data_IF_477993728146
#
_entry.id   IF_477993728146
#
_cell.length_a   1.000
_cell.length_b   1.000
_cell.length_c   1.000
_cell.angle_alpha   90.00
_cell.angle_beta   90.00
_cell.angle_gamma   90.00
#
_symmetry.space_group_name_H-M   'P 1'
#
loop_
_entity.id
_entity.type
_entity.pdbx_description
1 polymer ?
#
# COMPACT_ATOMS: atom_id res chain seq x y z
N UNK A 1 -48.68 56.02 -7.65
CA UNK A 1 -47.72 56.51 -7.08
C UNK A 1 -47.66 55.16 -6.55
N UNK A 2 -46.72 54.03 -7.15
CA UNK A 2 -46.65 52.30 -6.51
C UNK A 2 -45.04 52.25 -6.70
N UNK A 3 -45.04 51.87 -4.83
CA UNK A 3 -43.73 51.30 -4.62
C UNK A 3 -43.43 50.37 -5.20
N UNK A 4 -42.63 49.50 -5.52
CA UNK A 4 -42.06 48.10 -6.08
C UNK A 4 -41.49 47.50 -4.88
N UNK A 5 -42.02 46.64 -4.20
CA UNK A 5 -41.69 45.66 -2.79
C UNK A 5 -40.07 45.10 -3.61
N UNK A 6 -39.00 45.00 -3.40
CA UNK A 6 -37.88 43.70 -3.90
C UNK A 6 -37.98 42.29 -2.95
N UNK A 7 -37.45 41.65 -3.52
CA UNK A 7 -37.64 40.46 -2.77
C UNK A 7 -35.62 39.84 -2.18
N UNK A 8 -36.30 39.84 -0.93
CA UNK A 8 -35.12 39.25 0.27
C UNK A 8 -34.43 38.17 0.11
N UNK A 9 -33.20 38.46 -1.18
CA UNK A 9 -32.59 37.03 -1.14
C UNK A 9 -31.51 36.67 0.39
N UNK A 10 -32.46 36.32 1.43
CA UNK A 10 -31.81 35.58 2.28
C UNK A 10 -31.21 34.03 1.90
N UNK A 11 -29.77 33.94 1.57
CA UNK A 11 -28.96 33.05 1.47
C UNK A 11 -29.70 31.66 2.25
N UNK A 12 -29.71 30.51 1.15
CA UNK A 12 -30.29 29.40 1.65
C UNK A 12 -28.37 28.85 1.24
N UNK A 13 -27.99 28.58 2.63
CA UNK A 13 -26.81 27.91 2.88
C UNK A 13 -27.27 26.28 2.44
N UNK A 14 -26.55 25.98 0.95
CA UNK A 14 -26.41 24.87 0.43
C UNK A 14 -25.55 23.70 1.14
N UNK A 15 -25.71 23.34 2.14
CA UNK A 15 -25.22 22.02 3.01
C UNK A 15 -25.51 20.98 2.48
N UNK A 16 -25.29 20.73 1.19
CA UNK A 16 -25.28 19.59 0.50
C UNK A 16 -23.62 19.05 0.11
N UNK A 17 -23.20 18.25 1.23
CA UNK A 17 -21.51 17.81 1.36
C UNK A 17 -21.15 16.84 0.16
N UNK A 18 -21.69 16.91 -0.87
CA UNK A 18 -20.92 15.91 -1.81
C UNK A 18 -19.32 16.05 -1.98
N UNK A 19 -19.20 14.52 -1.68
CA UNK A 19 -17.90 15.01 -1.73
C UNK A 19 -17.67 14.85 -3.19
N UNK A 20 -16.32 15.40 -3.51
CA UNK A 20 -15.73 15.85 -4.78
C UNK A 20 -15.87 15.01 -5.66
N UNK A 21 -15.75 14.76 -7.05
CA UNK A 21 -15.62 14.02 -7.54
C UNK A 21 -14.07 13.12 -7.51
N UNK A 22 -13.57 11.97 -7.73
CA UNK A 22 -12.30 11.41 -7.61
C UNK A 22 -11.83 11.62 -9.15
N UNK A 23 -10.71 12.38 -8.89
CA UNK A 23 -9.55 12.48 -10.24
C UNK A 23 -9.07 11.42 -11.02
N UNK A 24 -8.55 11.12 -11.72
CA UNK A 24 -7.97 9.63 -12.07
C UNK A 24 -7.20 9.50 -13.42
N UNK A 25 -5.90 9.41 -13.33
CA UNK A 25 -5.48 9.91 -14.39
C UNK A 25 -3.92 9.45 -14.38
N UNK A 26 -2.99 9.17 -15.48
CA UNK A 26 -1.72 8.88 -15.88
C UNK A 26 -0.65 9.84 -16.21
N UNK A 27 0.04 10.34 -14.94
CA UNK A 27 1.18 11.29 -15.39
C UNK A 27 1.99 9.94 -16.19
N UNK A 28 2.05 10.86 -17.24
CA UNK A 28 3.61 10.74 -18.26
C UNK A 28 4.92 11.37 -18.31
N UNK A 29 5.61 11.05 -18.22
CA UNK A 29 6.90 11.67 -18.32
C UNK A 29 8.23 11.06 -19.07
N UNK A 30 8.11 12.34 -20.05
CA UNK A 30 8.69 11.85 -21.38
C UNK A 30 10.29 11.60 -21.37
N UNK A 31 11.00 12.66 -20.39
CA UNK A 31 12.45 12.25 -19.93
C UNK A 31 12.71 11.07 -19.86
N UNK A 32 14.30 10.25 -19.36
CA UNK A 32 14.60 9.27 -19.33
C UNK A 32 14.59 9.33 -17.52
N UNK A 33 14.37 8.63 -17.17
CA UNK A 33 14.15 8.04 -15.72
C UNK A 33 14.80 7.56 -15.17
N UNK A 34 16.26 8.06 -14.45
CA UNK A 34 17.22 6.90 -13.96
C UNK A 34 16.70 5.98 -13.15
N UNK A 35 17.07 4.74 -12.79
CA UNK A 35 16.87 4.00 -11.34
C UNK A 35 18.21 4.16 -10.72
N UNK A 36 17.82 3.53 -9.15
CA UNK A 36 18.28 3.76 -8.68
C UNK A 36 20.12 2.90 -8.04
N UNK A 37 19.07 1.61 -8.79
CA UNK A 37 20.53 0.13 -9.23
C UNK A 37 21.00 0.48 -10.61
N UNK A 38 20.71 1.40 -11.30
CA UNK A 38 21.07 1.46 -12.24
C UNK A 38 20.01 0.94 -13.59
N UNK A 39 20.23 1.20 -15.09
CA UNK A 39 19.16 1.31 -15.72
C UNK A 39 18.41 2.21 -15.92
N UNK A 40 16.76 2.40 -16.47
CA UNK A 40 16.36 3.65 -16.96
C UNK A 40 14.85 3.30 -17.62
N UNK A 41 13.98 3.87 -17.11
CA UNK A 41 12.72 4.12 -17.97
C UNK A 41 12.36 5.03 -18.75
N UNK A 42 11.79 4.50 -19.88
CA UNK A 42 11.57 5.48 -20.64
C UNK A 42 10.46 5.60 -21.70
N UNK A 43 9.24 5.92 -21.89
CA UNK A 43 8.73 7.12 -20.86
C UNK A 43 8.42 5.96 -19.54
N UNK A 44 8.79 6.93 -18.37
CA UNK A 44 8.10 6.78 -17.35
C UNK A 44 6.65 7.18 -17.27
N UNK A 45 5.41 6.14 -16.64
CA UNK A 45 3.91 6.49 -16.89
C UNK A 45 4.31 6.21 -14.74
N UNK A 46 2.59 6.64 -14.61
CA UNK A 46 2.35 6.70 -13.00
C UNK A 46 1.31 7.05 -12.95
N UNK A 47 0.17 5.85 -13.03
CA UNK A 47 -1.44 5.99 -12.37
C UNK A 47 -1.76 6.49 -11.58
N UNK A 48 -2.42 7.60 -10.83
CA UNK A 48 -2.82 7.74 -9.94
C UNK A 48 -3.97 8.51 -9.87
N UNK A 49 -4.96 8.62 -8.51
CA UNK A 49 -6.07 9.05 -8.20
C UNK A 49 -6.15 10.05 -7.35
N UNK A 50 -6.72 10.82 -7.26
CA UNK A 50 -7.21 11.97 -6.05
C UNK A 50 -8.19 12.03 -5.86
N UNK A 51 -8.70 11.68 -4.35
CA UNK A 51 -10.44 11.87 -4.19
C UNK A 51 -10.49 12.55 -3.10
N UNK A 52 -11.42 13.21 -2.67
CA UNK A 52 -11.99 13.79 -1.40
C UNK A 52 -12.32 15.32 -1.52
N UNK A 53 -12.39 15.69 -0.54
CA UNK A 53 -12.76 17.49 -0.33
C UNK A 53 -11.69 18.04 -1.05
N UNK A 54 -12.23 19.19 -2.11
CA UNK A 54 -11.65 19.93 -2.82
C UNK A 54 -10.62 20.74 -1.59
N UNK A 55 -9.63 21.42 -2.30
CA UNK A 55 -8.85 22.10 -0.75
C UNK A 55 -8.16 21.68 0.44
N UNK A 56 -8.84 20.67 0.27
CA UNK A 56 -8.56 19.90 1.66
C UNK A 56 -6.78 19.06 1.80
N UNK A 57 -6.28 18.89 2.59
CA UNK A 57 -4.91 18.41 2.58
C UNK A 57 -4.53 17.52 2.16
N UNK A 58 -3.66 17.14 1.19
CA UNK A 58 -3.53 15.74 0.72
C UNK A 58 -2.52 14.86 1.74
N UNK A 59 -3.33 13.87 1.66
CA UNK A 59 -2.56 12.39 2.62
C UNK A 59 -2.25 11.58 1.48
N UNK A 60 -1.19 10.78 1.22
CA UNK A 60 -0.86 10.05 0.30
C UNK A 60 -0.89 8.62 1.00
N UNK A 61 -1.96 7.74 0.60
CA UNK A 61 -2.02 6.37 1.02
C UNK A 61 -1.43 5.11 0.35
N UNK A 62 -0.39 4.34 0.87
CA UNK A 62 0.71 3.21 0.13
C UNK A 62 -0.03 1.58 0.81
N UNK A 63 -0.36 1.03 0.12
CA UNK A 63 -0.19 -0.64 0.83
C UNK A 63 0.68 -1.19 0.72
N UNK A 64 0.43 -2.63 0.35
CA UNK A 64 1.36 -3.76 0.28
C UNK A 64 1.33 -3.38 -1.28
N UNK A 65 2.35 -4.48 -2.12
CA UNK A 65 2.86 -4.98 -3.50
C UNK A 65 1.37 -4.95 -4.65
N UNK A 66 0.40 -5.72 -4.10
CA UNK A 66 -0.76 -5.40 -4.71
C UNK A 66 -1.70 -3.95 -4.32
N UNK A 67 -1.31 -3.18 -3.77
CA UNK A 67 -2.11 -2.06 -3.57
C UNK A 67 -2.21 -0.96 -4.84
N UNK A 68 -3.17 -0.79 -5.29
CA UNK A 68 -3.39 0.26 -6.61
C UNK A 68 -3.81 1.79 -5.97
N UNK A 69 -3.88 2.75 -7.04
CA UNK A 69 -4.37 3.81 -6.61
C UNK A 69 -5.69 4.26 -6.20
N UNK A 70 -6.67 3.38 -6.32
CA UNK A 70 -7.88 3.36 -6.01
C UNK A 70 -7.89 3.16 -4.38
N UNK A 71 -7.54 3.40 -3.54
CA UNK A 71 -7.96 3.38 -1.59
C UNK A 71 -8.87 2.85 -1.83
N UNK A 72 -9.60 3.72 -1.95
CA UNK A 72 -11.32 3.35 -1.34
C UNK A 72 -12.08 4.15 -2.67
N UNK A 73 -13.36 3.63 -3.24
CA UNK A 73 -14.13 4.03 -3.86
C UNK A 73 -15.45 4.35 -3.64
N UNK A 74 -16.14 5.35 -3.69
CA UNK A 74 -17.70 5.58 -3.37
C UNK A 74 -19.08 5.40 -4.03
N UNK A 75 -18.50 4.54 -5.37
CA UNK A 75 -19.40 3.97 -6.42
C UNK A 75 -19.49 2.26 -6.31
N UNK A 76 -17.79 1.79 -6.58
CA UNK A 76 -17.75 0.51 -5.62
C UNK A 76 -16.88 -0.19 -4.83
N UNK A 77 -17.66 0.23 -3.69
CA UNK A 77 -17.14 -0.21 -2.13
C UNK A 77 -15.89 -1.25 -2.28
N UNK A 78 -16.08 -2.57 -3.00
CA UNK A 78 -14.95 -3.50 -3.36
C UNK A 78 -13.68 -3.09 -4.38
N UNK A 79 -14.22 -2.11 -5.02
CA UNK A 79 -13.23 -1.46 -5.73
C UNK A 79 -11.41 -0.69 -4.81
N UNK A 80 -12.05 -0.09 -3.97
CA UNK A 80 -11.13 0.68 -2.79
C UNK A 80 -10.03 -0.85 -2.13
N UNK A 81 -8.91 -0.90 -2.18
CA UNK A 81 -8.38 -1.87 -1.36
C UNK A 81 -8.06 -1.48 0.42
N UNK A 82 -8.55 -0.84 0.40
CA UNK A 82 -8.46 0.33 1.79
C UNK A 82 -9.95 0.44 2.36
N UNK A 83 -11.21 0.12 1.53
CA UNK A 83 -12.67 1.13 1.86
C UNK A 83 -12.99 0.84 3.22
N UNK A 84 -12.32 0.13 4.54
CA UNK A 84 -12.92 0.24 5.52
C UNK A 84 -11.89 1.25 6.60
N UNK A 85 -10.80 1.87 6.11
CA UNK A 85 -10.26 2.63 6.88
C UNK A 85 -9.72 4.28 6.13
N UNK A 86 -10.49 3.96 4.77
CA UNK A 86 -10.79 5.04 4.45
C UNK A 86 -11.85 5.57 3.38
N UNK A 87 -12.62 6.95 2.97
CA UNK A 87 -13.40 7.04 3.02
C UNK A 87 -14.28 8.43 3.71
N UNK A 88 -15.40 8.47 3.36
CA UNK A 88 -16.15 9.74 4.24
C UNK A 88 -16.94 8.93 5.96
N UNK A 89 -16.40 9.49 6.41
CA UNK A 89 -16.11 9.51 8.24
C UNK A 89 -15.32 7.78 8.33
N UNK A 90 -14.67 7.60 7.46
CA UNK A 90 -13.76 6.75 7.72
C UNK A 90 -12.19 7.37 8.65
N UNK A 91 -11.35 6.47 9.38
CA UNK A 91 -10.55 6.68 9.70
C UNK A 91 -9.59 7.61 8.99
N UNK A 92 -9.18 7.98 7.46
CA UNK A 92 -8.82 8.47 6.67
C UNK A 92 -10.05 8.53 6.30
N UNK A 93 -10.57 10.24 6.64
CA UNK A 93 -11.98 10.69 6.24
C UNK A 93 -11.90 11.83 4.93
N UNK A 94 -11.78 11.32 4.05
CA UNK A 94 -12.18 12.30 2.78
C UNK A 94 -12.95 13.76 2.37
N UNK A 95 -13.85 13.79 3.85
CA UNK A 95 -14.22 15.16 4.12
C UNK A 95 -13.85 15.66 4.64
N UNK A 96 -12.45 15.10 5.22
CA UNK A 96 -11.18 16.02 5.94
C UNK A 96 -9.99 16.33 5.27
N UNK A 97 -9.72 15.58 4.50
CA UNK A 97 -8.51 15.02 3.50
C UNK A 97 -8.78 15.33 1.90
N UNK A 98 -8.05 15.08 1.24
CA UNK A 98 -7.85 14.25 0.19
C UNK A 98 -6.78 13.27 -0.30
N UNK A 99 -7.52 12.02 -0.49
CA UNK A 99 -6.51 10.91 -0.28
C UNK A 99 -5.94 10.43 -2.13
N UNK A 100 -4.79 10.86 -1.75
CA UNK A 100 -3.83 10.53 -3.33
C UNK A 100 -3.27 9.05 -3.21
N UNK A 101 -3.53 8.01 -4.17
CA UNK A 101 -3.19 6.68 -4.39
C UNK A 101 -2.71 6.50 -5.52
N UNK A 102 -1.51 5.77 -5.66
CA UNK A 102 -0.71 5.33 -6.74
C UNK A 102 -1.14 4.05 -7.46
N UNK A 103 -0.39 3.67 -8.50
CA UNK A 103 -0.06 1.93 -8.84
C UNK A 103 1.15 2.39 -9.10
N UNK A 104 1.84 1.05 -8.17
CA UNK A 104 3.31 1.18 -8.30
C UNK A 104 3.91 0.87 -9.35
N UNK A 105 5.42 1.79 -9.87
CA UNK A 105 6.01 1.32 -10.73
C UNK A 105 6.50 0.10 -10.66
N UNK A 106 6.33 -1.17 -11.70
CA UNK A 106 6.63 -2.49 -12.32
C UNK A 106 5.13 -3.33 -11.52
N UNK A 107 4.21 -2.92 -11.38
CA UNK A 107 3.20 -3.27 -10.81
C UNK A 107 2.18 -3.92 -12.65
N UNK A 108 1.21 -4.53 -11.80
CA UNK A 108 0.20 -4.86 -12.69
C UNK A 108 -0.99 -3.56 -13.35
N UNK A 109 -0.40 -2.48 -12.93
CA UNK A 109 -1.50 -1.59 -12.82
C UNK A 109 -1.03 -0.66 -14.47
N UNK A 110 -1.59 0.67 -14.45
CA UNK A 110 -1.11 1.43 -15.90
C UNK A 110 0.12 2.38 -15.66
N UNK A 111 0.69 2.39 -14.32
CA UNK A 111 2.38 2.56 -13.90
C UNK A 111 3.20 1.87 -15.27
N UNK A 112 4.37 2.35 -15.54
CA UNK A 112 5.53 1.49 -16.07
C UNK A 112 5.24 0.32 -15.48
N UNK A 113 5.88 -0.98 -16.19
CA UNK A 113 6.19 -2.15 -15.36
C UNK A 113 5.95 -3.13 -16.61
N UNK A 114 6.70 -4.52 -16.09
CA UNK A 114 6.80 -5.52 -17.14
C UNK A 114 5.51 -5.92 -17.62
N UNK A 115 5.58 -6.47 -18.80
CA UNK A 115 4.58 -7.13 -19.77
C UNK A 115 5.12 -8.72 -19.88
N UNK A 116 4.19 -9.33 -19.76
CA UNK A 116 3.79 -10.83 -19.92
C UNK A 116 4.58 -11.41 -21.06
N UNK A 117 5.80 -12.24 -20.11
CA UNK A 117 7.07 -12.52 -20.86
C UNK A 117 8.12 -11.57 -21.56
N UNK A 118 7.86 -10.24 -20.76
CA UNK A 118 8.53 -9.04 -21.46
C UNK A 118 9.88 -9.00 -19.98
N UNK A 119 11.34 -8.44 -20.05
CA UNK A 119 12.12 -7.96 -19.02
C UNK A 119 11.77 -7.04 -18.50
N UNK A 120 11.75 -6.36 -17.05
CA UNK A 120 11.63 -5.47 -16.74
C UNK A 120 12.87 -5.18 -15.79
N UNK A 121 13.35 -3.93 -15.75
CA UNK A 121 14.73 -3.61 -14.78
C UNK A 121 14.09 -3.54 -12.97
N UNK A 122 15.05 -3.60 -12.48
CA UNK A 122 14.67 -3.94 -11.24
C UNK A 122 14.79 -2.49 -10.39
N UNK A 123 13.41 -2.53 -9.80
CA UNK A 123 13.23 -1.19 -8.84
C UNK A 123 12.88 -1.50 -7.26
N UNK A 124 13.21 -0.19 -6.83
CA UNK A 124 13.65 -0.01 -5.42
C UNK A 124 12.47 0.67 -4.86
N UNK A 125 12.47 1.00 -3.75
CA UNK A 125 12.05 1.85 -3.13
C UNK A 125 11.99 3.06 -3.16
N UNK A 126 13.24 4.01 -3.26
CA UNK A 126 13.94 4.97 -3.85
C UNK A 126 13.42 5.12 -5.24
N UNK A 127 12.77 4.15 -6.19
CA UNK A 127 12.77 4.66 -7.74
C UNK A 127 11.14 5.22 -7.53
N UNK A 128 10.38 4.28 -6.51
CA UNK A 128 9.06 4.53 -5.98
C UNK A 128 9.25 6.53 -5.59
N UNK A 129 9.47 6.54 -4.77
CA UNK A 129 9.79 7.60 -3.88
C UNK A 129 10.15 8.96 -4.97
N UNK A 130 11.18 8.63 -5.84
CA UNK A 130 11.44 9.90 -6.77
C UNK A 130 10.35 9.84 -8.09
N UNK A 131 9.60 8.63 -8.46
CA UNK A 131 8.13 8.96 -8.98
C UNK A 131 7.26 9.50 -8.63
N UNK A 132 7.11 9.29 -6.90
CA UNK A 132 6.30 10.10 -6.47
C UNK A 132 6.66 11.61 -6.23
N UNK A 133 7.49 11.71 -5.89
CA UNK A 133 7.92 13.45 -6.72
C UNK A 133 7.79 13.97 -7.47
N UNK A 134 7.53 13.25 -8.93
CA UNK A 134 7.50 14.00 -9.86
C UNK A 134 6.48 14.27 -10.08
N UNK A 135 5.42 13.14 -9.41
CA UNK A 135 3.85 13.12 -9.45
C UNK A 135 3.55 14.52 -8.86
N UNK A 136 3.89 14.37 -7.45
CA UNK A 136 3.70 16.01 -6.70
C UNK A 136 3.83 17.04 -7.79
N UNK A 137 5.23 17.25 -7.70
CA UNK A 137 5.41 18.58 -8.97
C UNK A 137 4.24 18.64 -9.71
N UNK A 138 3.95 17.88 -11.08
CA UNK A 138 2.64 17.39 -12.17
C UNK A 138 1.59 17.95 -10.73
N UNK A 139 1.02 17.92 -10.20
CA UNK A 139 -0.02 17.67 -8.87
C UNK A 139 -0.15 19.01 -8.38
N UNK A 140 0.87 20.37 -8.93
CA UNK A 140 1.19 21.59 -8.16
C UNK A 140 0.68 21.33 -6.36
N UNK A 141 1.25 19.83 -5.49
CA UNK A 141 1.57 19.28 -4.65
C UNK A 141 2.92 20.69 -3.99
N UNK A 142 3.13 21.38 -2.83
CA UNK A 142 4.53 21.52 -2.50
C UNK A 142 4.51 20.45 -1.18
N UNK A 143 3.51 20.23 -0.55
CA UNK A 143 3.97 18.60 0.66
C UNK A 143 2.58 18.28 0.82
N UNK A 144 3.19 16.93 1.24
CA UNK A 144 1.79 16.17 1.67
C UNK A 144 1.33 16.37 3.09
N UNK A 145 0.45 16.41 3.55
CA UNK A 145 -0.02 16.47 5.07
C UNK A 145 0.38 15.00 6.05
N UNK A 146 0.50 13.87 4.95
CA UNK A 146 1.25 12.79 5.61
C UNK A 146 1.02 11.89 4.81
N UNK A 147 1.74 10.86 5.01
CA UNK A 147 1.97 9.43 3.89
C UNK A 147 1.53 8.60 5.02
N UNK A 148 0.41 7.71 4.93
CA UNK A 148 0.36 6.37 5.78
C UNK A 148 0.45 5.41 4.55
N UNK A 149 1.73 4.62 4.95
CA UNK A 149 2.42 3.67 4.65
C UNK A 149 1.90 2.02 5.24
N UNK A 150 1.12 1.08 4.54
CA UNK A 150 1.39 -0.26 5.34
C UNK A 150 2.43 -1.38 4.28
N UNK A 151 3.34 -1.62 5.23
CA UNK A 151 4.12 -3.15 4.38
C UNK A 151 4.89 -2.34 3.44
N UNK A 152 4.82 -2.59 1.72
CA UNK A 152 5.76 -2.07 0.98
C UNK A 152 5.40 -0.50 0.73
N UNK A 153 4.37 0.12 1.08
CA UNK A 153 4.10 1.22 1.03
C UNK A 153 4.77 2.12 2.25
N UNK A 154 4.84 1.61 3.80
CA UNK A 154 5.36 1.79 4.53
C UNK A 154 7.28 2.21 4.08
N UNK A 155 7.56 0.77 3.33
CA UNK A 155 8.98 1.33 3.23
C UNK A 155 9.18 2.45 1.73
N UNK A 156 8.29 2.51 1.16
CA UNK A 156 8.24 3.55 -0.13
C UNK A 156 8.14 5.08 0.80
N UNK A 157 7.13 5.24 1.80
CA UNK A 157 7.39 6.14 2.97
C UNK A 157 8.18 6.40 3.06
N UNK A 158 9.11 5.68 4.19
CA UNK A 158 10.48 5.76 4.66
C UNK A 158 11.33 6.37 3.36
N UNK A 159 11.38 5.58 2.54
CA UNK A 159 12.57 6.00 1.48
C UNK A 159 12.32 7.59 0.73
N UNK A 160 11.01 7.60 0.47
CA UNK A 160 10.59 9.47 0.25
C UNK A 160 11.17 10.48 1.62
N UNK A 161 10.70 9.73 2.40
CA UNK A 161 10.80 10.67 3.56
C UNK A 161 12.63 10.86 4.23
N UNK A 162 13.31 10.21 3.83
CA UNK A 162 14.77 9.98 3.60
C UNK A 162 14.79 11.07 2.37
N UNK A 163 14.29 10.69 1.62
CA UNK A 163 15.10 11.78 -0.03
C UNK A 163 14.34 13.33 0.01
N UNK A 164 13.32 13.53 0.34
CA UNK A 164 12.16 14.62 0.14
C UNK A 164 11.74 14.74 1.78
N UNK A 165 12.67 15.19 2.98
CA UNK A 165 11.44 15.52 4.51
C UNK A 165 11.08 16.41 4.58
N UNK A 166 11.20 17.25 3.29
CA UNK A 166 10.59 19.14 2.96
C UNK A 166 9.20 18.61 2.25
N UNK A 167 8.94 17.65 1.72
CA UNK A 167 7.59 17.54 1.23
C UNK A 167 6.59 16.46 1.42
N UNK A 168 6.89 15.97 3.27
CA UNK A 168 5.96 15.49 4.01
C UNK A 168 5.68 15.88 5.36
N UNK A 169 4.60 16.69 5.51
CA UNK A 169 4.89 16.64 7.36
C UNK A 169 5.30 15.69 8.47
N UNK A 170 4.44 14.48 8.02
CA UNK A 170 4.47 13.67 9.13
C UNK A 170 4.42 12.16 8.10
N UNK A 171 4.23 10.79 8.95
CA UNK A 171 4.73 9.64 8.73
C UNK A 171 3.79 8.56 9.45
N UNK A 172 2.76 8.04 8.86
CA UNK A 172 1.68 6.71 9.56
C UNK A 172 2.84 5.80 9.11
N UNK A 173 3.35 4.80 9.83
CA UNK A 173 4.52 3.51 8.88
C UNK A 173 3.30 2.33 10.08
N UNK A 174 2.66 1.46 9.08
CA UNK A 174 2.64 0.43 9.18
C UNK A 174 2.64 -1.47 8.81
N UNK A 175 3.45 -1.75 9.98
CA UNK A 175 3.92 -2.96 9.53
C UNK A 175 5.26 -2.69 8.30
N UNK A 176 6.25 -1.89 8.45
CA UNK A 176 7.33 -1.58 7.67
C UNK A 176 8.62 -1.15 8.79
N UNK A 177 9.89 -1.64 8.10
CA UNK A 177 11.02 -1.71 9.02
C UNK A 177 11.68 -0.87 7.96
N UNK A 178 13.13 -0.23 8.33
CA UNK A 178 14.23 -0.24 7.91
C UNK A 178 14.93 -0.62 6.81
N UNK A 179 14.57 -1.92 6.66
CA UNK A 179 15.07 -3.09 5.79
C UNK A 179 14.13 -4.01 5.52
N UNK A 180 14.15 -4.70 4.73
CA UNK A 180 14.03 -6.46 4.49
C UNK A 180 14.11 -7.40 5.54
N UNK A 181 13.23 -7.87 5.96
CA UNK A 181 14.03 -9.11 7.61
C UNK A 181 14.42 -10.76 6.25
N UNK A 182 15.72 -10.77 7.13
CA UNK A 182 16.06 -11.96 6.66
C UNK A 182 14.80 -13.24 6.12
N UNK A 183 14.46 -13.46 7.10
CA UNK A 183 13.62 -14.74 6.77
C UNK A 183 12.48 -14.52 5.89
N UNK A 184 11.48 -13.03 6.19
CA UNK A 184 11.23 -12.85 5.12
C UNK A 184 11.46 -12.29 3.66
N UNK A 185 12.98 -12.47 3.66
CA UNK A 185 13.68 -12.49 2.21
C UNK A 185 13.70 -14.17 1.57
N UNK A 186 14.08 -14.98 2.85
CA UNK A 186 14.16 -16.40 2.53
C UNK A 186 12.90 -17.00 1.64
N UNK A 187 11.77 -16.31 2.25
CA UNK A 187 10.71 -17.08 2.10
C UNK A 187 10.02 -15.97 0.37
N UNK A 188 10.39 -15.42 0.23
CA UNK A 188 10.44 -14.23 -1.30
C UNK A 188 10.97 -15.02 -1.65
N UNK A 189 11.94 -15.31 -1.50
CA UNK A 189 13.12 -15.95 -2.70
C UNK A 189 12.80 -17.12 -2.96
N UNK A 190 11.83 -18.56 -2.26
CA UNK A 190 11.30 -19.63 -2.54
C UNK A 190 10.12 -19.04 -3.81
N UNK A 191 9.02 -17.84 -3.02
CA UNK A 191 8.09 -17.84 -4.15
C UNK A 191 8.57 -17.33 -5.47
N UNK A 192 9.62 -15.87 -5.69
CA UNK A 192 10.31 -15.77 -6.91
C UNK A 192 10.63 -17.01 -7.66
N UNK A 193 11.45 -17.99 -7.01
CA UNK A 193 12.18 -19.48 -7.52
C UNK A 193 10.96 -19.79 -8.15
N UNK A 194 9.70 -20.03 -7.50
CA UNK A 194 8.10 -21.07 -7.81
C UNK A 194 8.01 -20.70 -9.47
N UNK A 195 7.82 -19.16 -9.41
CA UNK A 195 7.16 -18.52 -10.26
C UNK A 195 7.95 -18.30 -11.57
N UNK A 196 9.60 -18.34 -11.52
CA UNK A 196 10.38 -18.05 -12.41
C UNK A 196 10.79 -19.75 -12.96
N UNK A 197 10.46 -20.59 -12.23
CA UNK A 197 10.53 -22.12 -12.71
C UNK A 197 9.03 -22.50 -13.58
N UNK A 198 8.10 -22.08 -13.12
CA UNK A 198 6.73 -22.33 -13.78
C UNK A 198 6.67 -21.45 -15.26
N UNK A 199 7.15 -20.33 -15.04
CA UNK A 199 7.32 -19.69 -16.78
C UNK A 199 8.21 -20.08 -17.36
N UNK A 200 8.90 -21.16 -17.16
CA UNK A 200 9.99 -21.68 -17.77
C UNK A 200 9.23 -22.67 -18.66
N UNK A 201 8.35 -23.34 -17.92
CA UNK A 201 7.42 -24.43 -18.03
C UNK A 201 6.00 -23.85 -18.93
N UNK A 202 6.19 -22.85 -19.30
CA UNK A 202 4.61 -21.81 -20.04
C UNK A 202 3.55 -22.22 -18.92
N UNK A 203 3.99 -22.51 -17.85
CA UNK A 203 2.60 -22.13 -16.80
C UNK A 203 2.58 -21.10 -15.62
N UNK A 204 3.11 -19.80 -16.53
CA UNK A 204 2.78 -18.87 -15.39
C UNK A 204 1.94 -18.10 -14.14
N UNK A 205 0.56 -18.98 -14.92
CA UNK A 205 -0.24 -18.91 -13.95
C UNK A 205 -0.36 -19.40 -12.44
N UNK A 206 0.04 -21.04 -12.70
CA UNK A 206 0.14 -21.58 -11.98
C UNK A 206 1.43 -21.04 -10.52
N UNK A 207 2.15 -21.01 -11.56
CA UNK A 207 3.49 -20.48 -10.09
C UNK A 207 3.15 -19.34 -9.89
N UNK A 208 2.55 -18.75 -10.22
CA UNK A 208 1.86 -17.22 -9.16
C UNK A 208 0.71 -17.64 -8.47
N UNK A 209 -0.05 -18.78 -8.62
CA UNK A 209 -1.60 -19.24 -7.93
C UNK A 209 -0.41 -20.32 -6.30
N UNK A 210 0.54 -20.72 -6.89
CA UNK A 210 1.83 -21.37 -5.62
C UNK A 210 2.42 -20.47 -5.19
N UNK A 211 3.36 -19.47 -5.49
CA UNK A 211 3.98 -18.28 -4.64
C UNK A 211 2.82 -17.81 -3.66
N UNK A 212 1.95 -16.93 -4.29
CA UNK A 212 0.76 -17.04 -3.21
C UNK A 212 0.18 -17.19 -2.39
N UNK A 213 0.23 -18.67 -2.09
CA UNK A 213 -0.82 -19.40 -1.33
C UNK A 213 0.52 -19.64 -0.37
N UNK A 214 1.47 -19.87 -0.84
CA UNK A 214 2.86 -19.50 0.32
C UNK A 214 2.80 -18.07 0.92
N UNK A 215 2.89 -17.29 0.35
CA UNK A 215 2.66 -15.84 0.81
C UNK A 215 1.58 -15.88 2.19
N UNK A 216 0.46 -16.26 1.69
CA UNK A 216 -1.19 -16.06 2.28
C UNK A 216 -0.46 -16.76 3.65
N UNK A 217 0.16 -18.25 3.61
CA UNK A 217 0.63 -19.09 4.84
C UNK A 217 1.06 -18.11 5.73
N UNK A 218 2.02 -16.70 5.01
CA UNK A 218 3.33 -15.88 5.89
C UNK A 218 2.60 -15.24 6.72
N UNK A 219 1.32 -14.58 6.49
CA UNK A 219 1.09 -12.97 6.34
C UNK A 219 -0.27 -13.07 7.61
N UNK A 220 -0.60 -14.24 7.97
CA UNK A 220 -1.33 -14.40 9.17
C UNK A 220 -0.94 -15.36 10.14
N UNK A 221 -1.48 -14.94 11.59
CA UNK A 221 -0.46 -15.41 12.80
C UNK A 221 -1.45 -17.54 12.89
N UNK A 222 -0.22 -18.19 13.12
CA UNK A 222 -0.53 -19.62 13.97
C UNK A 222 -2.03 -19.62 14.66
N UNK A 223 -2.72 -18.94 15.33
CA UNK A 223 -3.12 -18.51 15.67
C UNK A 223 -4.85 -18.73 15.14
N UNK A 224 -4.79 -17.71 14.02
CA UNK A 224 -5.82 -17.68 13.22
C UNK A 224 -6.34 -18.79 12.28
N UNK A 225 -4.77 -19.48 11.86
CA UNK A 225 -5.05 -20.85 10.99
C UNK A 225 -5.50 -21.82 11.69
N UNK A 226 -5.26 -21.88 13.33
CA UNK A 226 -5.35 -23.31 14.05
C UNK A 226 -7.31 -23.37 14.37
N UNK A 227 -7.03 -21.89 14.85
CA UNK A 227 -8.60 -21.29 15.06
C UNK A 227 -9.68 -21.62 13.59
N UNK A 228 -9.05 -21.24 12.21
CA UNK A 228 -9.95 -20.94 11.20
C UNK A 228 -10.18 -22.64 11.02
N UNK A 229 -9.16 -23.52 10.67
CA UNK A 229 -8.83 -24.47 9.76
C UNK A 229 -8.28 -26.04 10.95
N UNK A 230 -9.24 -25.78 11.79
CA UNK A 230 -9.26 -26.80 12.93
C UNK A 230 -10.46 -28.36 12.57
N UNK A 231 -10.91 -28.16 11.24
CA UNK A 231 -11.57 -29.37 10.68
C UNK A 231 -10.77 -30.65 10.23
N UNK A 232 -10.91 -31.70 10.50
CA UNK A 232 -10.47 -32.95 10.03
C UNK A 232 -10.32 -32.96 8.06
N UNK A 233 -9.14 -33.71 7.58
CA UNK A 233 -9.28 -33.61 6.38
C UNK A 233 -10.71 -34.54 5.65
N UNK A 234 -10.56 -34.29 4.97
CA UNK A 234 -11.53 -35.01 4.51
C UNK A 234 -11.07 -35.42 3.08
N UNK A 235 -11.70 -37.17 2.80
CA UNK A 235 -11.30 -38.50 1.77
C UNK A 235 -12.27 -37.72 0.09
N UNK A 236 -11.14 -37.30 -0.81
CA UNK A 236 -12.21 -37.18 -1.80
C UNK A 236 -11.42 -38.29 -2.64
N UNK A 237 -12.11 -39.01 -3.66
CA UNK A 237 -11.21 -39.33 -4.75
C UNK A 237 -10.08 -40.59 -4.40
N UNK A 238 -9.86 -40.87 -3.50
CA UNK A 238 -8.36 -41.86 -2.81
C UNK A 238 -7.52 -40.60 -2.40
N UNK A 239 -7.63 -39.33 -2.11
CA UNK A 239 -7.07 -38.75 -1.60
C UNK A 239 -7.47 -37.81 0.13
N UNK A 240 -6.91 -37.21 0.54
CA UNK A 240 -6.91 -36.57 1.88
C UNK A 240 -6.93 -34.74 1.23
N UNK A 241 -8.29 -33.97 0.86
CA UNK A 241 -7.92 -32.35 1.00
C UNK A 241 -8.23 -31.93 2.30
N UNK A 242 -7.53 -31.30 2.57
CA UNK A 242 -7.08 -30.41 3.38
C UNK A 242 -7.72 -28.77 3.46
N UNK A 243 -8.77 -28.10 4.33
CA UNK A 243 -9.28 -27.16 4.53
C UNK A 243 -8.49 -26.07 4.17
N UNK A 244 -7.19 -25.86 4.86
CA UNK A 244 -5.93 -25.10 4.73
C UNK A 244 -5.70 -25.09 3.16
N UNK A 245 -5.49 -26.17 2.60
CA UNK A 245 -4.65 -26.07 1.09
C UNK A 245 -5.66 -25.66 0.30
N UNK A 246 -6.96 -26.30 0.42
CA UNK A 246 -8.06 -25.49 -0.22
C UNK A 246 -7.93 -23.76 -0.44
N UNK A 247 -8.04 -23.38 0.98
CA UNK A 247 -8.39 -21.97 1.09
C UNK A 247 -7.01 -21.05 0.95
N UNK A 248 -5.79 -21.85 0.51
CA UNK A 248 -4.17 -20.81 0.07
C UNK A 248 -4.26 -21.02 -1.37
N UNK A 249 -5.06 -22.22 -2.16
CA UNK A 249 -4.86 -22.40 -3.46
C UNK A 249 -5.95 -21.63 -3.50
N UNK A 250 -7.23 -21.32 -3.22
CA UNK A 250 -8.03 -20.42 -3.60
C UNK A 250 -7.77 -18.91 -3.79
N UNK A 251 -7.01 -18.51 -2.76
CA UNK A 251 -6.61 -17.56 -2.41
C UNK A 251 -5.33 -16.79 -3.94
N UNK A 252 -4.40 -18.20 -4.15
CA UNK A 252 -3.42 -17.97 -4.81
C UNK A 252 -4.17 -17.65 -6.32
N UNK A 253 -5.48 -18.47 -6.64
CA UNK A 253 -6.13 -18.52 -8.08
C UNK A 253 -6.96 -16.97 -8.41
N UNK A 254 -6.98 -16.50 -7.21
CA UNK A 254 -7.92 -14.85 -7.23
C UNK A 254 -7.09 -14.20 -7.41
N UNK A 255 -5.75 -14.14 -6.98
CA UNK A 255 -4.28 -13.64 -7.56
C UNK A 255 -3.84 -13.11 -8.87
N UNK A 256 -3.61 -14.93 -9.26
CA UNK A 256 -3.40 -15.24 -10.53
C UNK A 256 -3.89 -14.78 -11.98
N UNK A 257 -5.51 -14.57 -11.54
CA UNK A 257 -6.84 -13.59 -12.16
C UNK A 257 -6.32 -12.09 -12.28
N UNK A 258 -5.85 -11.30 -12.11
CA UNK A 258 -5.50 -10.40 -11.66
C UNK A 258 -3.82 -9.41 -11.82
N UNK A 259 -3.38 -10.70 -11.65
CA UNK A 259 -1.75 -9.77 -11.41
C UNK A 259 -0.86 -10.58 -12.13
N UNK A 260 0.13 -10.21 -12.82
CA UNK A 260 1.42 -10.65 -13.99
C UNK A 260 1.94 -11.16 -12.83
N UNK A 261 2.27 -12.61 -13.16
CA UNK A 261 3.93 -13.16 -12.86
C UNK A 261 4.79 -12.27 -13.01
N UNK A 262 5.19 -11.85 -13.75
CA UNK A 262 6.82 -10.65 -14.05
C UNK A 262 6.51 -9.17 -12.88
N UNK A 263 5.20 -8.89 -12.12
CA UNK A 263 5.03 -7.68 -12.08
C UNK A 263 4.96 -7.96 -10.17
N UNK A 264 4.69 -9.75 -10.39
CA UNK A 264 4.58 -10.07 -8.58
C UNK A 264 6.33 -10.26 -8.31
N UNK A 265 7.62 -10.66 -9.42
CA UNK A 265 9.07 -10.80 -9.41
C UNK A 265 9.45 -9.35 -9.23
N UNK A 266 9.52 -8.46 -10.21
CA UNK A 266 9.76 -7.51 -9.74
C UNK A 266 9.26 -6.53 -8.50
N UNK A 267 8.46 -6.21 -7.63
CA UNK A 267 7.91 -5.52 -6.36
C UNK A 267 8.20 -6.72 -5.57
N UNK A 268 8.05 -7.98 -5.29
CA UNK A 268 8.93 -8.73 -4.57
C UNK A 268 10.55 -8.49 -4.30
N UNK A 269 10.95 -8.44 -5.48
CA UNK A 269 12.51 -7.99 -5.36
C UNK A 269 12.55 -6.62 -4.69
N UNK A 270 11.87 -5.85 -5.18
CA UNK A 270 12.12 -4.29 -4.44
C UNK A 270 11.81 -4.59 -3.32
N UNK A 271 11.16 -5.08 -2.57
CA UNK A 271 10.53 -5.23 -0.98
C UNK A 271 12.52 -5.58 -0.48
N UNK A 272 12.81 -6.48 -0.95
CA UNK A 272 14.21 -7.78 -0.78
C UNK A 272 15.16 -6.39 -0.82
N UNK A 273 15.13 -5.30 -1.66
CA UNK A 273 16.05 -4.19 -1.85
C UNK A 273 16.08 -2.87 -1.11
N UNK A 274 14.95 -2.60 -0.41
CA UNK A 274 14.56 -2.04 0.61
C UNK A 274 15.83 -1.84 1.67
N UNK A 275 16.15 -0.38 2.06
CA UNK A 275 16.84 -0.22 2.53
C UNK A 275 17.52 1.42 3.12
N UNK A 276 16.98 1.83 3.73
CA UNK A 276 17.13 3.38 4.47
C UNK A 276 17.78 3.40 6.06
N UNK A 277 18.28 4.76 5.88
CA UNK A 277 19.07 4.77 7.42
C UNK A 277 17.97 5.79 8.00
N UNK A 278 17.38 5.13 9.01
CA UNK A 278 16.39 6.00 9.76
C UNK A 278 17.21 7.01 10.33
N UNK A 279 18.04 6.90 10.81
CA UNK A 279 18.54 8.46 11.75
C UNK A 279 18.50 9.58 10.44
N UNK A 280 18.36 9.69 9.07
CA UNK A 280 18.22 10.26 8.84
C UNK A 280 17.12 10.78 8.40
N UNK A 281 16.01 10.20 8.69
CA UNK A 281 14.46 10.59 8.59
C UNK A 281 13.73 11.63 10.00
N UNK A 282 14.29 13.04 9.76
CA UNK A 282 13.57 13.80 10.64
C UNK A 282 12.06 14.11 10.95
N UNK A 283 11.70 13.39 9.92
CA UNK A 283 9.99 13.72 9.85
C UNK A 283 9.22 12.74 10.97
N UNK A 284 8.12 13.92 11.76
CA UNK A 284 7.60 13.13 12.58
C UNK A 284 6.95 12.01 11.93
N UNK A 285 6.77 10.74 12.98
CA UNK A 285 6.62 9.45 12.35
C UNK A 285 5.98 8.82 13.60
N UNK A 286 4.71 8.11 13.29
CA UNK A 286 4.03 7.25 14.15
C UNK A 286 4.50 6.00 13.37
N UNK A 287 4.80 5.09 14.13
CA UNK A 287 5.07 3.75 13.85
C UNK A 287 4.12 2.84 14.17
N UNK A 288 3.45 1.85 13.93
CA UNK A 288 2.82 0.84 14.28
C UNK A 288 2.79 -0.76 13.77
N UNK A 289 3.23 -1.16 15.22
CA UNK A 289 3.87 -2.73 14.98
C UNK A 289 2.32 -3.65 15.91
N UNK A 290 2.53 -4.38 14.56
CA UNK A 290 1.46 -5.73 14.85
C UNK A 290 2.79 -6.74 15.85
N UNK A 291 2.23 -7.59 17.27
CA UNK A 291 2.94 -8.48 17.80
C UNK A 291 2.85 -9.85 16.77
N UNK A 292 2.05 -10.03 16.33
CA UNK A 292 1.86 -11.74 15.52
C UNK A 292 2.40 -11.65 14.09
N UNK A 293 2.86 -10.18 13.64
CA UNK A 293 3.57 -10.27 12.07
C UNK A 293 4.69 -10.95 12.59
N UNK A 294 4.70 -11.98 11.08
CA UNK A 294 5.53 -12.65 11.25
C UNK A 294 6.50 -12.12 9.85
N UNK A 295 6.31 -11.26 9.29
CA UNK A 295 7.17 -10.73 8.06
C UNK A 295 8.05 -9.57 8.22
N UNK A 296 7.20 -8.48 9.57
CA UNK A 296 8.10 -7.62 10.39
C UNK A 296 8.05 -7.72 11.46
N UNK A 297 8.45 -8.45 12.43
CA UNK A 297 8.64 -8.57 13.79
C UNK A 297 8.73 -7.41 14.49
N UNK A 298 7.91 -7.55 15.64
CA UNK A 298 8.06 -6.57 16.49
C UNK A 298 9.57 -6.07 16.85
N UNK A 299 10.13 -6.84 17.12
CA UNK A 299 11.80 -6.13 17.21
C UNK A 299 12.55 -5.13 16.44
N UNK A 300 12.01 -5.54 14.94
CA UNK A 300 12.82 -4.78 13.56
C UNK A 300 12.13 -3.40 13.60
N UNK A 301 10.18 -3.22 14.50
CA UNK A 301 9.56 -2.32 14.37
C UNK A 301 10.06 -1.23 15.66
N UNK A 302 10.73 -1.84 16.68
CA UNK A 302 10.71 -1.29 18.03
C UNK A 302 12.58 -0.80 17.51
N UNK A 303 13.49 -1.61 16.89
CA UNK A 303 14.65 -1.18 16.23
C UNK A 303 14.23 -0.02 15.31
N UNK A 304 12.99 -0.01 14.14
CA UNK A 304 12.91 1.27 13.53
C UNK A 304 12.63 2.71 14.30
N UNK A 305 11.97 2.44 15.35
CA UNK A 305 11.16 3.45 16.26
C UNK A 305 12.79 4.31 16.70
N UNK A 306 13.38 3.50 18.07
CA UNK A 306 14.62 3.57 18.36
C UNK A 306 15.82 4.51 17.69
N UNK A 307 15.32 3.85 15.78
CA UNK A 307 16.98 4.87 15.28
C UNK A 307 16.07 6.77 14.69
N UNK A 308 14.70 6.54 14.49
CA UNK A 308 13.98 7.84 14.05
C UNK A 308 14.34 8.55 15.10
N UNK A 309 14.57 10.49 14.54
CA UNK A 309 14.68 11.01 15.33
C UNK A 309 13.78 11.67 16.29
N UNK A 310 12.12 11.81 15.65
CA UNK A 310 11.00 11.55 16.04
C UNK A 310 10.11 10.56 15.76
N UNK A 311 9.81 9.66 16.84
CA UNK A 311 9.30 8.64 16.45
C UNK A 311 8.45 8.23 17.57
N UNK A 312 7.26 8.03 17.43
CA UNK A 312 6.19 6.93 18.64
C UNK A 312 5.74 5.88 17.55
N UNK A 313 5.99 4.87 18.52
CA UNK A 313 5.52 3.98 18.38
C UNK A 313 4.25 3.19 19.07
N UNK A 314 3.18 2.62 18.53
CA UNK A 314 2.09 1.68 18.63
C UNK A 314 2.08 0.30 18.49
N UNK A 315 1.44 -0.34 19.35
CA UNK A 315 1.93 -1.95 19.29
C UNK A 315 0.32 -2.50 19.65
N UNK A 316 0.30 -2.98 18.72
CA UNK A 316 -0.84 -3.85 18.57
C UNK A 316 -1.13 -5.27 18.52
N UNK A 317 -2.18 -5.84 18.95
CA UNK A 317 -2.43 -7.23 18.56
C UNK A 317 -3.29 -7.34 17.86
N UNK A 318 -2.70 -8.99 16.82
CA UNK A 318 -3.53 -9.03 16.40
C UNK A 318 -3.50 -10.38 15.24
N UNK A 319 -4.55 -11.29 15.60
CA UNK A 319 -4.58 -12.50 15.10
C UNK A 319 -4.33 -12.34 13.46
N UNK A 320 -4.51 -11.66 12.83
CA UNK A 320 -4.57 -11.37 11.32
C UNK A 320 -3.00 -11.64 10.85
N UNK A 321 -2.68 -11.23 11.48
CA UNK A 321 -0.72 -10.59 12.27
C UNK A 321 -0.39 -9.61 10.82
N UNK A 322 0.51 -10.04 9.88
CA UNK A 322 0.64 -8.83 8.29
C UNK A 322 0.05 -8.14 8.30
N UNK A 323 -1.88 -8.74 7.96
CA UNK A 323 -2.63 -8.67 7.35
C UNK A 323 -3.59 -7.30 8.22
N UNK A 324 -3.11 -7.42 9.40
CA UNK A 324 -4.04 -6.42 10.41
C UNK A 324 -4.02 -5.15 9.75
N UNK A 325 -3.35 -4.83 8.87
CA UNK A 325 -3.64 -3.11 8.80
C UNK A 325 -4.71 -3.56 7.31
N UNK A 326 -5.49 -4.53 7.03
CA UNK A 326 -6.31 -4.34 6.26
C UNK A 326 -7.66 -5.15 6.97
N UNK A 327 -7.43 -5.51 8.70
CA UNK A 327 -8.50 -6.07 8.58
C UNK A 327 -8.89 -5.18 10.26
N UNK A 328 -8.08 -5.07 11.12
CA UNK A 328 -7.91 -3.91 12.06
C UNK A 328 -8.31 -2.56 12.90
N UNK A 329 -9.52 -2.34 12.05
CA UNK A 329 -9.46 -1.12 11.15
C UNK A 329 -10.46 -0.71 12.85
N UNK A 330 -11.33 -1.45 13.56
CA UNK A 330 -11.10 -0.43 15.29
C UNK A 330 -9.76 -0.23 15.91
N UNK A 331 -8.66 -1.07 15.91
CA UNK A 331 -7.74 -0.74 16.39
C UNK A 331 -6.72 0.07 16.09
N UNK A 332 -6.81 0.58 14.62
CA UNK A 332 -6.07 1.74 13.55
C UNK A 332 -6.54 2.60 13.98
N UNK A 333 -8.41 2.87 13.87
CA UNK A 333 -8.68 3.88 13.66
C UNK A 333 -8.58 5.05 15.07
N UNK A 334 -8.21 5.07 15.98
CA UNK A 334 -7.71 5.96 16.93
C UNK A 334 -6.10 6.36 16.41
N UNK A 335 -5.50 5.18 16.08
CA UNK A 335 -4.06 5.99 15.71
C UNK A 335 -4.09 7.02 14.46
N UNK A 336 -4.87 6.63 13.48
CA UNK A 336 -4.98 8.01 12.39
C UNK A 336 -5.68 9.07 13.01
N UNK A 337 -6.01 9.61 13.97
CA UNK A 337 -6.09 10.70 14.75
C UNK A 337 -5.02 11.37 14.30
N UNK A 338 -4.00 11.08 14.72
CA UNK A 338 -2.56 11.74 14.77
C UNK A 338 -2.44 12.64 13.05
N UNK A 339 -3.41 12.00 12.15
CA UNK A 339 -3.17 12.74 10.63
C UNK A 339 -3.52 14.06 11.04
N UNK A 340 -4.11 14.32 11.52
CA UNK A 340 -5.44 15.45 11.66
C UNK A 340 -4.83 16.73 12.84
N UNK A 341 -3.96 15.96 13.66
CA UNK A 341 -3.70 16.84 14.86
C UNK A 341 -2.32 17.99 14.09
N UNK A 342 -1.74 18.76 14.88
CA UNK A 342 -0.84 19.62 14.89
C UNK A 342 0.75 18.29 14.85
N UNK A 343 1.53 18.29 13.63
CA UNK A 343 2.60 17.12 14.20
C UNK A 343 3.28 17.77 15.68
N UNK A 344 3.94 16.73 16.18
CA UNK A 344 4.15 16.73 16.96
C UNK A 344 6.00 16.87 17.10
#
# INVERSE_FOLDING_TARGET
MNVASHPDLSSESDRSGASAPAIEDVLHWGPRFPLHHGGSIEPLRLGWRLAGRTGAPVVLALGGISAHRRVFDLQQARAGWWSELAGPAAALDSNRVRVLGIDYVGASGESSGPVAGGAFASISSYDQAEALRLLLDHLHIDALRAIVGASYGGMVALAFAERYPERVEQLLIISAAERSQPMATAWRSVQRRIVRFALQLGRPAEGLELARALAMATYRSSQEFAERFAQAPRLEQGRFVFPVEEYLLSRGRDYAARYLPEAFLCLSESIDLHAVDARRIGVPTTAVAVLEDQLVPIADMRALAARLPRARLCEISSRYGHDAFLRESSALRPIFECLYGEPW
#
